data_IF_021320941971
#
_entry.id   IF_021320941971
#
_cell.length_a   1.000
_cell.length_b   1.000
_cell.length_c   1.000
_cell.angle_alpha   90.00
_cell.angle_beta   90.00
_cell.angle_gamma   90.00
#
_symmetry.space_group_name_H-M   'P 1'
#
loop_
_entity.id
_entity.type
_entity.pdbx_description
1 polymer ?
#
# COMPACT_ATOMS: atom_id res chain seq x y z
N UNK A 1 36.67 0.12 11.48
CA UNK A 1 35.93 -0.02 9.87
C UNK A 1 34.61 0.86 10.31
N UNK A 2 33.99 0.10 11.09
CA UNK A 2 32.23 0.08 11.49
C UNK A 2 32.13 1.42 11.21
N UNK A 3 32.66 2.37 12.22
CA UNK A 3 32.49 3.80 12.26
C UNK A 3 32.09 4.25 11.06
N UNK A 4 33.21 4.36 10.02
CA UNK A 4 33.47 4.71 9.05
C UNK A 4 32.50 4.81 7.97
N UNK A 5 31.52 3.52 7.72
CA UNK A 5 30.48 3.24 7.13
C UNK A 5 29.42 3.38 7.32
N UNK A 6 29.00 3.68 8.83
CA UNK A 6 27.40 4.46 9.38
C UNK A 6 27.71 5.67 9.13
N UNK A 7 28.57 6.54 8.48
CA UNK A 7 28.53 7.94 8.62
C UNK A 7 28.84 8.22 7.15
N UNK A 8 28.89 7.01 6.11
CA UNK A 8 28.75 7.16 4.49
C UNK A 8 27.39 6.51 4.18
N UNK A 9 26.34 5.99 4.95
CA UNK A 9 25.01 5.78 4.72
C UNK A 9 24.46 7.25 4.11
N UNK A 10 23.70 7.35 2.90
CA UNK A 10 23.20 8.16 2.56
C UNK A 10 22.41 8.55 3.35
N UNK A 11 21.65 10.39 3.37
CA UNK A 11 20.76 10.73 4.33
C UNK A 11 19.02 10.62 3.03
N UNK A 12 18.22 10.61 3.80
CA UNK A 12 16.94 10.62 3.10
C UNK A 12 16.64 11.50 1.90
N UNK A 13 17.05 12.74 2.76
CA UNK A 13 16.90 13.59 1.66
C UNK A 13 17.94 13.42 0.15
N UNK A 14 18.68 12.70 0.66
CA UNK A 14 19.55 12.72 -0.79
C UNK A 14 19.12 11.52 -1.65
N UNK A 15 18.80 10.22 -1.09
CA UNK A 15 18.09 9.37 -1.78
C UNK A 15 16.55 10.03 -2.33
N UNK A 16 15.89 10.70 -1.66
CA UNK A 16 14.66 10.91 -2.31
C UNK A 16 14.82 12.43 -3.69
N UNK A 17 16.21 13.49 -3.70
CA UNK A 17 16.77 13.88 -4.62
C UNK A 17 16.79 13.12 -5.72
N UNK A 18 17.31 11.99 -5.59
CA UNK A 18 17.57 10.94 -6.89
C UNK A 18 16.58 10.35 -8.21
N UNK A 19 16.91 10.93 -9.17
CA UNK A 19 16.05 10.63 -10.33
C UNK A 19 14.99 9.50 -10.79
N UNK A 20 15.52 8.37 -10.19
CA UNK A 20 14.94 7.53 -10.29
C UNK A 20 13.96 6.81 -9.47
N UNK A 21 13.92 7.79 -8.15
CA UNK A 21 12.74 7.86 -7.13
C UNK A 21 11.61 8.94 -7.34
N UNK A 22 12.46 9.92 -7.80
CA UNK A 22 11.44 11.73 -8.81
C UNK A 22 10.32 10.74 -9.41
N UNK A 23 11.00 10.09 -10.91
CA UNK A 23 10.35 9.77 -11.92
C UNK A 23 9.31 8.69 -11.64
N UNK A 24 9.49 7.79 -10.52
CA UNK A 24 8.10 6.79 -10.16
C UNK A 24 7.03 7.75 -9.74
N UNK A 25 6.10 6.64 -10.34
CA UNK A 25 4.66 7.71 -9.83
C UNK A 25 4.02 6.91 -8.19
N UNK A 26 4.81 6.42 -7.90
CA UNK A 26 4.55 5.96 -6.43
C UNK A 26 4.33 7.28 -5.39
N UNK A 27 3.14 7.07 -4.38
CA UNK A 27 2.89 8.04 -3.61
C UNK A 27 4.70 8.79 -2.31
N UNK A 28 4.53 9.94 -2.71
CA UNK A 28 5.40 10.40 -1.77
C UNK A 28 5.49 10.17 -0.20
N UNK A 29 4.56 9.86 0.09
CA UNK A 29 4.48 8.98 1.25
C UNK A 29 5.08 7.88 1.56
N UNK A 30 5.01 6.72 0.79
CA UNK A 30 5.23 5.86 0.59
C UNK A 30 6.79 5.63 0.21
N UNK A 31 7.35 7.05 -0.51
CA UNK A 31 8.66 6.31 -1.05
C UNK A 31 9.20 6.94 0.20
N UNK A 32 8.54 8.08 0.91
CA UNK A 32 9.26 8.43 2.42
C UNK A 32 9.69 7.35 3.52
N UNK A 33 8.57 6.51 3.06
CA UNK A 33 8.42 5.36 4.57
C UNK A 33 9.28 4.45 4.52
N UNK A 34 9.19 4.12 2.87
CA UNK A 34 10.40 2.91 2.28
C UNK A 34 11.65 3.08 2.24
N UNK A 35 12.73 4.37 2.23
CA UNK A 35 13.62 5.24 2.39
C UNK A 35 14.03 4.47 3.59
N UNK A 36 13.35 4.85 4.61
CA UNK A 36 14.04 4.88 6.38
C UNK A 36 13.61 3.59 6.29
N UNK A 37 12.53 2.37 6.07
CA UNK A 37 13.20 0.88 6.32
C UNK A 37 13.99 0.52 5.68
N UNK A 38 14.37 1.01 4.27
CA UNK A 38 15.75 0.54 3.66
C UNK A 38 16.96 0.71 4.28
N UNK A 39 16.95 2.17 4.73
CA UNK A 39 17.81 2.65 5.39
C UNK A 39 18.40 2.24 7.20
N UNK A 40 17.09 2.10 7.56
CA UNK A 40 17.37 1.10 8.94
C UNK A 40 17.69 -0.23 8.90
N UNK A 41 17.06 -0.88 7.77
CA UNK A 41 17.28 -2.51 7.69
C UNK A 41 19.45 -2.43 7.15
N UNK A 42 19.77 -1.40 6.36
CA UNK A 42 21.25 -1.48 6.16
C UNK A 42 22.37 -1.24 7.20
N UNK A 43 21.22 0.10 8.05
CA UNK A 43 22.12 -0.37 9.24
C UNK A 43 22.60 -1.34 10.63
N UNK A 44 21.29 -1.80 9.89
CA UNK A 44 21.40 -3.72 10.97
C UNK A 44 22.33 -4.48 9.70
N UNK A 45 22.44 -4.12 8.91
CA UNK A 45 23.38 -5.05 8.12
C UNK A 45 25.27 -4.98 8.32
N UNK A 46 24.95 -3.21 8.58
CA UNK A 46 26.17 -2.88 8.55
C UNK A 46 26.53 -3.13 10.49
N UNK A 47 25.78 -3.28 11.57
CA UNK A 47 25.93 -4.20 12.36
C UNK A 47 25.86 -4.95 12.28
N UNK A 48 25.58 -6.33 11.28
CA UNK A 48 25.56 -7.51 11.17
C UNK A 48 27.11 -7.69 10.08
N UNK A 49 27.96 -6.96 10.38
CA UNK A 49 29.72 -7.13 10.00
C UNK A 49 29.10 -7.00 8.17
N UNK A 50 28.78 -6.05 7.64
CA UNK A 50 28.87 -5.83 6.35
C UNK A 50 30.13 -4.58 6.35
N UNK A 51 30.85 -5.78 4.79
CA UNK A 51 32.73 -5.06 4.79
C UNK A 51 32.14 -3.87 3.69
N UNK A 52 30.87 -3.82 3.25
CA UNK A 52 30.97 -2.18 2.58
C UNK A 52 29.38 -2.21 1.60
N UNK A 53 29.04 -1.17 1.49
CA UNK A 53 28.03 -0.23 1.36
C UNK A 53 27.09 -0.68 -0.15
N UNK A 54 25.71 -0.78 -0.21
CA UNK A 54 25.77 -1.01 -1.49
C UNK A 54 25.50 -0.32 -2.49
N UNK A 55 26.13 0.17 -3.52
CA UNK A 55 25.78 1.43 -4.40
C UNK A 55 24.46 2.08 -4.60
N UNK A 56 24.57 3.24 -4.70
CA UNK A 56 23.40 3.63 -4.75
C UNK A 56 22.12 3.30 -5.17
N UNK A 57 22.23 2.69 -6.76
CA UNK A 57 21.31 2.13 -7.47
C UNK A 57 20.92 1.31 -7.14
N UNK A 58 21.37 0.27 -6.22
CA UNK A 58 20.98 -0.95 -5.36
C UNK A 58 19.85 -0.35 -4.51
N UNK A 59 20.25 0.91 -3.79
CA UNK A 59 19.44 1.11 -2.47
C UNK A 59 18.04 1.96 -3.28
N UNK A 60 18.10 2.61 -4.06
CA UNK A 60 16.91 2.93 -4.80
C UNK A 60 16.14 1.61 -5.43
N UNK A 61 16.60 0.98 -6.21
CA UNK A 61 15.96 -0.33 -6.20
C UNK A 61 15.59 -1.20 -4.89
N UNK A 62 15.96 -1.45 -4.35
CA UNK A 62 15.49 -1.73 -2.77
C UNK A 62 14.29 -0.63 -2.38
N UNK A 63 14.64 0.43 -2.72
CA UNK A 63 13.18 1.25 -1.62
C UNK A 63 12.05 1.27 -2.87
N UNK A 64 12.45 1.39 -4.15
CA UNK A 64 10.78 1.32 -4.96
C UNK A 64 10.63 -0.21 -4.97
N UNK A 65 11.16 -1.30 -4.96
CA UNK A 65 10.49 -2.45 -4.41
C UNK A 65 9.42 -2.63 -2.97
N UNK A 66 10.10 -1.81 -1.81
CA UNK A 66 9.57 -2.15 -0.68
C UNK A 66 8.48 -1.08 -1.35
N UNK A 67 8.66 0.21 -1.59
CA UNK A 67 7.10 1.23 -2.16
C UNK A 67 6.46 0.41 -2.51
N UNK A 68 6.31 -0.38 -3.90
CA UNK A 68 5.57 -1.03 -4.34
C UNK A 68 4.92 -2.43 -3.55
N UNK A 69 5.75 -3.04 -2.94
CA UNK A 69 5.14 -3.67 -2.03
C UNK A 69 3.99 -3.58 -1.22
N UNK A 70 4.45 -2.33 -0.38
CA UNK A 70 3.19 -1.76 0.21
C UNK A 70 2.34 -1.21 -0.01
N UNK A 71 2.06 -0.69 -1.74
CA UNK A 71 1.11 -0.26 -2.35
C UNK A 71 0.32 -1.47 -3.03
N UNK A 72 0.79 -2.67 -2.93
CA UNK A 72 -0.48 -3.95 -2.83
C UNK A 72 -1.30 -4.06 -2.03
N UNK A 73 -2.56 -4.67 -2.35
CA UNK A 73 -3.93 -4.69 -1.66
C UNK A 73 -3.08 -5.90 -0.22
N UNK A 74 -3.19 -5.25 1.08
CA UNK A 74 -2.97 -6.55 1.96
C UNK A 74 -4.47 -7.91 1.98
N UNK A 75 -5.76 -7.56 1.68
CA UNK A 75 -6.32 -8.44 1.04
C UNK A 75 -6.55 -9.24 -0.23
N UNK A 76 -6.13 -10.64 -0.44
CA UNK A 76 -6.25 -11.81 -0.82
C UNK A 76 -7.28 -12.71 -1.05
N UNK A 77 -7.40 -12.87 -2.68
CA UNK A 77 -7.82 -13.76 -2.84
C UNK A 77 -7.83 -15.47 -2.10
N UNK A 78 -8.38 -15.90 -1.42
CA UNK A 78 -8.13 -17.75 -0.92
C UNK A 78 -8.36 -18.45 -1.41
N UNK A 79 -8.91 -19.69 -1.22
CA UNK A 79 -9.58 -21.03 -1.21
C UNK A 79 -10.47 -21.30 -0.40
N UNK A 80 -11.32 -20.99 0.74
CA UNK A 80 -11.63 -21.49 1.81
C UNK A 80 -11.86 -23.15 1.14
N UNK A 81 -11.15 -23.57 2.56
CA UNK A 81 -11.09 -25.26 2.29
C UNK A 81 -11.44 -25.60 3.79
N UNK A 82 -11.90 -24.78 4.31
CA UNK A 82 -12.73 -25.40 6.06
C UNK A 82 -13.20 -26.25 6.47
N UNK A 83 -14.44 -25.92 5.27
CA UNK A 83 -15.62 -26.46 5.31
C UNK A 83 -16.95 -25.99 6.15
N UNK A 84 -16.46 -24.47 6.18
CA UNK A 84 -17.20 -23.56 7.00
C UNK A 84 -17.55 -22.59 6.22
N UNK A 85 -18.64 -21.80 5.76
CA UNK A 85 -19.29 -21.22 4.78
C UNK A 85 -19.13 -19.83 5.27
N UNK A 86 -19.14 -19.63 6.58
CA UNK A 86 -19.69 -18.41 6.74
C UNK A 86 -18.09 -18.55 7.61
N UNK A 87 -17.06 -18.30 7.41
CA UNK A 87 -15.79 -18.56 8.01
C UNK A 87 -15.58 -16.45 8.72
N UNK A 88 -15.80 -16.34 9.69
CA UNK A 88 -15.26 -14.78 10.34
C UNK A 88 -14.13 -14.25 9.68
N UNK A 89 -12.84 -15.15 9.49
CA UNK A 89 -11.90 -14.64 9.35
C UNK A 89 -11.38 -14.62 7.91
N UNK A 90 -12.28 -15.23 6.73
CA UNK A 90 -12.06 -15.68 5.28
C UNK A 90 -13.43 -14.18 4.85
N UNK A 91 -13.98 -13.04 5.87
CA UNK A 91 -15.09 -12.19 5.06
C UNK A 91 -16.59 -12.94 4.83
N UNK A 92 -16.67 -14.30 5.94
CA UNK A 92 -18.11 -14.69 6.17
C UNK A 92 -18.17 -15.31 4.57
N UNK A 93 -19.37 -14.60 4.14
CA UNK A 93 -20.35 -15.33 2.93
C UNK A 93 -19.64 -14.20 2.02
N UNK A 94 -19.59 -14.75 0.50
CA UNK A 94 -19.31 -14.22 -0.47
C UNK A 94 -20.71 -13.57 -1.00
N UNK A 95 -20.37 -12.40 -1.56
CA UNK A 95 -21.58 -12.02 -2.58
C UNK A 95 -21.95 -12.95 -4.20
N UNK A 96 -23.16 -12.93 -4.52
CA UNK A 96 -22.91 -13.05 -5.88
C UNK A 96 -21.96 -12.29 -6.90
N UNK A 97 -21.42 -12.80 -7.77
CA UNK A 97 -21.28 -11.67 -8.97
C UNK A 97 -22.25 -10.10 -9.32
N UNK A 98 -23.88 -10.70 -9.63
CA UNK A 98 -24.16 -9.68 -9.57
C UNK A 98 -24.39 -8.80 -8.17
N UNK A 99 -23.93 -8.80 -7.25
CA UNK A 99 -24.50 -8.25 -6.15
C UNK A 99 -23.20 -7.74 -5.78
N UNK A 100 -22.08 -8.04 -6.31
CA UNK A 100 -20.15 -7.63 -6.09
C UNK A 100 -20.47 -6.28 -7.44
N UNK A 101 -20.66 -6.90 -8.54
CA UNK A 101 -20.82 -5.54 -9.83
C UNK A 101 -21.74 -4.40 -9.26
N UNK A 102 -22.68 -4.71 -8.99
CA UNK A 102 -24.11 -3.47 -8.15
C UNK A 102 -23.63 -2.79 -6.96
N UNK A 103 -22.29 -3.09 -6.19
CA UNK A 103 -22.13 -2.64 -4.84
C UNK A 103 -21.04 -1.75 -6.21
N UNK A 104 -20.07 -2.43 -6.96
CA UNK A 104 -18.99 -1.65 -7.05
C UNK A 104 -19.23 -0.35 -8.16
N UNK A 105 -20.78 -0.80 -9.03
CA UNK A 105 -20.96 0.42 -9.61
C UNK A 105 -21.73 1.55 -9.25
N UNK A 106 -22.32 1.40 -7.86
CA UNK A 106 -23.04 2.19 -6.62
C UNK A 106 -21.97 3.14 -5.57
N UNK A 107 -20.75 2.46 -5.77
CA UNK A 107 -19.33 2.97 -5.26
C UNK A 107 -18.89 3.74 -5.92
N UNK A 108 -18.74 4.01 -7.09
CA UNK A 108 -17.82 4.61 -8.42
C UNK A 108 -18.23 5.90 -8.56
N UNK A 109 -19.24 5.99 -8.09
CA UNK A 109 -19.79 7.72 -7.97
C UNK A 109 -20.69 8.12 -6.90
N UNK A 110 -21.17 9.49 -7.26
CA UNK A 110 -22.77 9.64 -6.53
C UNK A 110 -23.79 8.71 -7.01
N UNK A 111 -24.24 8.78 -6.07
CA UNK A 111 -25.60 7.58 -6.20
C UNK A 111 -27.32 8.71 -5.74
N UNK A 112 -28.28 7.97 -6.00
CA UNK A 112 -29.64 8.86 -5.48
C UNK A 112 -30.31 7.85 -4.12
N UNK A 113 -29.20 7.51 -3.38
CA UNK A 113 -29.35 6.51 -2.02
C UNK A 113 -30.12 7.32 -0.78
N UNK A 114 -30.01 8.75 -1.08
CA UNK A 114 -31.45 9.51 -0.02
C UNK A 114 -32.02 10.57 -0.94
N UNK A 115 -32.08 10.91 -1.94
CA UNK A 115 -32.19 11.38 -2.64
C UNK A 115 -33.38 11.52 -3.93
N UNK A 116 -34.43 11.90 -3.81
CA UNK A 116 -35.67 12.06 -5.05
C UNK A 116 -35.36 12.69 -6.22
N UNK A 117 -34.55 12.33 -6.90
CA UNK A 117 -34.22 13.18 -8.13
C UNK A 117 -35.52 14.05 -9.11
N UNK A 118 -36.83 13.32 -9.03
CA UNK A 118 -37.89 13.31 -9.84
C UNK A 118 -38.53 15.26 -9.16
N UNK A 119 -38.48 14.81 -7.75
CA UNK A 119 -39.12 16.07 -6.82
C UNK A 119 -38.21 16.75 -6.30
N UNK A 120 -36.80 16.20 -6.68
CA UNK A 120 -35.77 17.60 -6.20
C UNK A 120 -36.02 17.38 -4.55
N UNK A 121 -36.48 16.52 -4.02
CA UNK A 121 -36.16 16.45 -2.35
C UNK A 121 -35.13 14.89 -1.78
N UNK A 122 -34.68 15.54 -0.37
CA UNK A 122 -34.50 14.54 0.05
C UNK A 122 -35.41 13.52 1.09
N UNK A 123 -35.13 12.07 0.25
CA UNK A 123 -36.14 10.72 0.63
C UNK A 123 -35.83 10.92 2.58
N UNK A 124 -36.50 11.10 3.41
CA UNK A 124 -36.93 10.51 4.56
C UNK A 124 -36.62 9.19 4.69
N UNK A 125 -35.57 8.47 6.16
CA UNK A 125 -35.13 7.21 6.82
C UNK A 125 -36.67 6.30 6.70
N UNK A 126 -37.96 7.05 6.16
CA UNK A 126 -39.21 5.85 6.65
C UNK A 126 -39.51 5.41 5.64
N UNK A 127 -38.74 5.03 4.39
CA UNK A 127 -39.42 3.94 2.94
C UNK A 127 -38.08 3.13 3.07
N UNK A 128 -38.07 2.07 3.78
CA UNK A 128 -38.10 0.79 4.03
C UNK A 128 -39.53 0.07 3.94
#
# INVERSE_FOLDING_TARGET
MEENLFRSIPRVDELLGRDELKVSALPPVLLRESVREVLDALRDEVRGGLSALPETGILCARILARAEEKQLPTLRSVINATGVTLHTNLGRACLSERAANAAAEAARGYSTLEYDVENGCQIGRAHV
#
